data_IF_916317414431
#
_entry.id   IF_916317414431
#
_cell.length_a   1.000
_cell.length_b   1.000
_cell.length_c   1.000
_cell.angle_alpha   90.00
_cell.angle_beta   90.00
_cell.angle_gamma   90.00
#
_symmetry.space_group_name_H-M   'P 1'
#
loop_
_entity.id
_entity.type
_entity.pdbx_description
1 polymer ?
#
# COMPACT_ATOMS: atom_id res chain seq x y z
N UNK A 1 30.94 -43.73 26.93
CA UNK A 1 29.52 -43.54 26.42
C UNK A 1 29.31 -42.41 25.46
N UNK A 2 29.32 -41.37 25.96
CA UNK A 2 29.45 -40.48 24.59
C UNK A 2 30.53 -40.18 23.56
N UNK A 3 31.47 -41.02 23.37
CA UNK A 3 33.01 -40.78 22.22
C UNK A 3 32.23 -42.37 21.30
N UNK A 4 31.62 -43.21 21.56
CA UNK A 4 30.41 -44.03 20.76
C UNK A 4 29.64 -43.55 19.92
N UNK A 5 28.75 -42.81 20.83
CA UNK A 5 27.99 -42.00 19.62
C UNK A 5 28.70 -40.55 18.83
N UNK A 6 29.74 -40.06 19.15
CA UNK A 6 29.92 -39.41 18.40
C UNK A 6 30.42 -40.16 16.80
N UNK A 7 31.22 -40.93 17.11
CA UNK A 7 31.94 -42.09 16.11
C UNK A 7 30.75 -42.19 14.97
N UNK A 8 29.59 -42.79 15.34
CA UNK A 8 28.32 -43.14 15.15
C UNK A 8 27.72 -42.26 14.00
N UNK A 9 28.05 -40.70 14.15
CA UNK A 9 27.51 -39.48 13.49
C UNK A 9 28.56 -39.56 12.43
N UNK A 10 29.95 -39.16 12.70
CA UNK A 10 31.04 -39.28 11.69
C UNK A 10 30.77 -39.97 10.60
N UNK A 11 30.53 -40.92 11.05
CA UNK A 11 30.51 -42.14 9.87
C UNK A 11 29.32 -42.22 8.97
N UNK A 12 28.01 -41.78 9.14
CA UNK A 12 27.05 -41.35 8.37
C UNK A 12 27.42 -40.05 7.48
N UNK A 13 27.96 -39.48 7.83
CA UNK A 13 28.18 -38.18 7.04
C UNK A 13 28.73 -38.09 5.79
N UNK A 14 29.54 -39.07 5.29
CA UNK A 14 29.84 -39.73 4.27
C UNK A 14 28.54 -40.42 3.02
N UNK A 15 27.78 -40.91 3.50
CA UNK A 15 26.63 -41.53 2.47
C UNK A 15 25.33 -40.34 2.32
N UNK A 16 25.33 -39.30 3.35
CA UNK A 16 24.34 -38.02 2.62
C UNK A 16 24.99 -37.17 2.06
N UNK A 17 26.50 -36.67 2.08
CA UNK A 17 27.05 -35.89 1.22
C UNK A 17 26.56 -35.95 -0.46
N UNK A 18 26.83 -38.07 -0.77
CA UNK A 18 26.71 -38.14 -1.90
C UNK A 18 25.24 -38.00 -2.79
N UNK A 19 24.25 -38.18 -1.89
CA UNK A 19 22.87 -38.11 -2.44
C UNK A 19 22.64 -36.72 -2.41
N UNK A 20 22.96 -35.80 -1.96
CA UNK A 20 22.42 -34.16 -2.15
C UNK A 20 23.77 -33.85 -3.23
N UNK A 21 24.49 -34.05 -3.67
CA UNK A 21 24.99 -33.55 -5.05
C UNK A 21 24.72 -34.38 -6.22
N UNK A 22 24.14 -36.01 -6.09
CA UNK A 22 23.47 -36.26 -7.17
C UNK A 22 21.77 -34.96 -7.78
N UNK A 23 20.92 -34.71 -6.88
CA UNK A 23 19.85 -34.01 -6.86
C UNK A 23 20.70 -32.37 -7.23
N UNK A 24 21.28 -31.97 -7.25
CA UNK A 24 22.57 -30.64 -7.09
C UNK A 24 22.56 -30.63 -9.19
N UNK A 25 23.21 -32.00 -9.58
CA UNK A 25 23.62 -32.08 -10.95
C UNK A 25 22.12 -32.10 -11.64
N UNK A 26 21.25 -32.94 -11.43
CA UNK A 26 20.28 -33.18 -12.25
C UNK A 26 19.23 -31.63 -12.40
N UNK A 27 19.51 -30.76 -11.04
CA UNK A 27 18.38 -29.96 -11.31
C UNK A 27 18.95 -28.66 -12.02
N UNK A 28 20.00 -28.73 -12.06
CA UNK A 28 21.01 -27.36 -12.98
C UNK A 28 19.93 -27.10 -14.02
N UNK A 29 19.89 -28.47 -14.76
CA UNK A 29 19.25 -27.92 -16.56
C UNK A 29 18.03 -27.65 -16.45
N UNK A 30 17.12 -27.88 -15.44
CA UNK A 30 15.78 -27.84 -15.43
C UNK A 30 15.54 -26.11 -14.69
N UNK A 31 16.66 -25.77 -14.02
CA UNK A 31 16.81 -24.27 -13.19
C UNK A 31 16.96 -23.58 -14.61
N UNK A 32 17.65 -24.15 -15.39
CA UNK A 32 18.47 -23.21 -16.52
C UNK A 32 17.35 -22.59 -17.43
N UNK A 33 16.04 -23.79 -17.80
CA UNK A 33 15.10 -23.72 -18.77
C UNK A 33 13.67 -23.18 -18.26
N UNK A 34 14.04 -22.88 -16.84
CA UNK A 34 12.99 -22.07 -15.54
C UNK A 34 13.53 -20.47 -16.24
N UNK A 35 14.89 -20.01 -15.94
CA UNK A 35 15.29 -19.10 -15.94
C UNK A 35 15.38 -18.56 -17.05
N UNK A 36 15.74 -18.92 -18.44
CA UNK A 36 15.23 -18.67 -19.59
C UNK A 36 13.82 -18.47 -20.22
N UNK A 37 13.15 -19.08 -19.46
CA UNK A 37 11.60 -18.88 -19.48
C UNK A 37 10.97 -17.70 -18.41
N UNK A 38 11.56 -16.92 -17.56
CA UNK A 38 11.45 -16.24 -17.10
C UNK A 38 11.71 -14.04 -17.37
N UNK A 39 11.90 -14.43 -18.55
CA UNK A 39 12.31 -13.27 -19.67
C UNK A 39 10.46 -12.51 -19.02
N UNK A 40 10.47 -12.16 -18.22
CA UNK A 40 8.84 -11.00 -18.14
C UNK A 40 9.24 -10.38 -19.09
N UNK A 41 8.59 -9.71 -20.13
CA UNK A 41 9.07 -8.26 -20.92
C UNK A 41 8.89 -7.24 -19.84
N UNK A 42 10.17 -6.79 -19.35
CA UNK A 42 10.11 -5.55 -18.42
C UNK A 42 9.69 -4.41 -19.36
N UNK A 43 8.43 -3.94 -18.90
CA UNK A 43 7.66 -2.44 -19.17
C UNK A 43 8.68 -1.81 -18.99
N UNK A 44 9.68 -1.14 -19.90
CA UNK A 44 10.31 0.18 -19.84
C UNK A 44 9.50 1.02 -20.12
N UNK A 45 9.35 1.83 -18.72
CA UNK A 45 8.74 3.41 -18.70
C UNK A 45 9.76 4.48 -18.88
N UNK A 46 9.70 5.47 -19.22
CA UNK A 46 10.33 6.57 -19.84
C UNK A 46 10.99 6.75 -18.30
N UNK A 47 12.22 6.67 -18.07
CA UNK A 47 13.08 7.29 -16.91
C UNK A 47 12.81 8.62 -16.68
N UNK A 48 12.34 9.24 -15.85
CA UNK A 48 11.95 10.12 -14.90
C UNK A 48 12.96 10.54 -14.65
N UNK A 49 13.48 12.20 -14.82
CA UNK A 49 14.83 13.18 -14.62
C UNK A 49 15.04 13.88 -13.77
N UNK A 50 15.57 14.64 -12.94
CA UNK A 50 15.95 16.39 -12.71
C UNK A 50 14.76 15.96 -11.59
N UNK A 51 14.32 15.19 -10.81
CA UNK A 51 13.20 14.90 -9.86
C UNK A 51 13.45 15.94 -8.68
N UNK A 52 12.32 17.27 -8.39
CA UNK A 52 12.74 17.70 -7.30
C UNK A 52 12.29 17.48 -6.00
N UNK A 53 13.45 18.09 -5.04
CA UNK A 53 14.01 17.92 -3.75
C UNK A 53 12.28 17.44 -2.89
N UNK A 54 12.41 16.12 -2.36
CA UNK A 54 10.90 16.19 -1.79
C UNK A 54 11.33 15.68 -0.06
N UNK A 55 12.66 15.65 0.33
CA UNK A 55 13.18 15.86 1.46
C UNK A 55 12.31 16.64 3.09
N UNK A 56 12.30 17.33 2.46
CA UNK A 56 11.58 18.53 3.25
C UNK A 56 9.95 18.24 3.95
N UNK A 57 9.25 17.45 3.14
CA UNK A 57 8.36 17.28 3.24
C UNK A 57 8.39 15.59 4.24
N UNK A 58 9.22 15.06 4.62
CA UNK A 58 9.69 13.78 5.15
C UNK A 58 10.75 13.90 6.73
N UNK A 59 10.15 15.43 7.36
CA UNK A 59 10.94 15.91 8.24
C UNK A 59 10.28 16.03 9.55
N UNK A 60 10.91 16.09 10.65
CA UNK A 60 10.13 16.20 12.12
C UNK A 60 9.58 17.84 12.18
N UNK A 61 8.29 17.68 12.57
CA UNK A 61 7.16 19.06 12.65
C UNK A 61 7.05 19.09 13.83
N UNK A 62 6.38 20.55 14.25
CA UNK A 62 5.98 20.56 15.88
C UNK A 62 4.36 20.24 15.61
N UNK A 63 3.49 19.86 16.30
CA UNK A 63 2.55 19.48 16.58
C UNK A 63 1.64 21.21 17.16
N UNK A 64 0.48 21.24 16.61
CA UNK A 64 -0.37 22.55 16.61
C UNK A 64 -1.55 22.39 17.52
N UNK A 65 -1.52 22.20 18.99
CA UNK A 65 -2.78 21.54 19.72
C UNK A 65 -3.77 22.34 19.68
N UNK A 66 -2.88 23.92 19.33
CA UNK A 66 -4.39 24.99 19.38
C UNK A 66 -4.98 25.19 18.50
N UNK A 67 -6.69 25.08 18.61
CA UNK A 67 -7.13 25.16 16.77
C UNK A 67 -6.63 26.59 16.39
N UNK A 68 -6.26 26.89 14.98
CA UNK A 68 -6.12 27.92 14.33
C UNK A 68 -6.97 28.37 13.01
N UNK A 69 -7.39 29.26 12.59
CA UNK A 69 -7.96 29.51 11.79
C UNK A 69 -7.16 29.21 10.04
N UNK A 70 -8.04 28.23 9.31
CA UNK A 70 -7.00 28.61 7.87
C UNK A 70 -7.96 29.55 7.03
N UNK A 71 -7.09 29.97 5.46
CA UNK A 71 -7.92 31.32 5.25
C UNK A 71 -8.18 30.41 4.02
N UNK A 72 -9.33 30.77 3.75
CA UNK A 72 -10.35 30.25 2.37
C UNK A 72 -9.95 31.10 1.33
N UNK A 73 -10.06 30.64 0.26
CA UNK A 73 -9.51 31.28 -1.01
C UNK A 73 -10.80 30.29 -1.97
N UNK A 74 -11.20 30.46 -2.80
CA UNK A 74 -12.50 30.37 -3.73
C UNK A 74 -13.55 30.09 -2.86
N UNK A 75 -14.55 28.55 -3.10
CA UNK A 75 -15.61 28.51 -2.39
C UNK A 75 -15.62 27.14 -1.76
N UNK A 76 -15.70 27.05 -0.60
CA UNK A 76 -15.80 26.14 0.08
C UNK A 76 -17.41 25.58 0.69
N UNK A 77 -18.12 24.59 0.11
CA UNK A 77 -19.31 24.07 -0.19
C UNK A 77 -20.06 24.32 1.48
N UNK A 78 -20.87 25.05 1.27
CA UNK A 78 -21.83 25.20 3.14
C UNK A 78 -22.22 23.94 3.46
N UNK A 79 -22.51 23.20 3.00
CA UNK A 79 -23.50 21.78 3.15
C UNK A 79 -22.02 21.21 3.86
N UNK A 80 -20.70 20.90 3.09
CA UNK A 80 -19.86 20.21 4.09
C UNK A 80 -19.37 20.65 5.18
N UNK A 81 -19.97 19.92 6.49
CA UNK A 81 -19.65 20.11 8.09
C UNK A 81 -19.11 18.83 8.04
N UNK A 82 -18.29 18.79 9.36
CA UNK A 82 -17.50 17.89 9.62
C UNK A 82 -15.82 18.20 9.82
N UNK A 83 -15.32 16.79 10.26
CA UNK A 83 -13.87 16.57 10.16
C UNK A 83 -13.21 16.04 9.37
N UNK A 84 -12.70 16.29 8.80
CA UNK A 84 -11.44 15.48 8.23
C UNK A 84 -9.99 15.10 8.87
N UNK A 85 -10.01 14.00 9.49
CA UNK A 85 -8.83 13.66 10.06
C UNK A 85 -8.37 12.71 9.01
N UNK A 86 -6.59 12.95 9.40
CA UNK A 86 -5.57 12.15 8.93
C UNK A 86 -4.58 12.58 9.61
N UNK A 87 -3.69 11.09 9.26
CA UNK A 87 -2.81 10.64 10.44
C UNK A 87 -1.57 9.98 9.04
N UNK A 88 -0.13 10.26 10.08
CA UNK A 88 1.30 10.58 9.39
C UNK A 88 2.26 10.16 10.08
N UNK A 89 3.68 9.84 9.58
CA UNK A 89 4.67 10.46 10.01
C UNK A 89 4.75 11.30 10.67
N UNK A 90 5.21 12.01 12.05
CA UNK A 90 5.27 13.28 12.04
C UNK A 90 6.71 13.80 12.74
N UNK A 91 7.37 12.38 13.21
CA UNK A 91 8.37 12.53 14.30
C UNK A 91 9.46 11.80 13.78
N UNK A 92 11.06 11.60 13.07
CA UNK A 92 11.45 11.10 12.16
C UNK A 92 12.48 10.65 13.70
N UNK A 93 13.09 11.55 14.58
CA UNK A 93 13.82 11.22 15.42
C UNK A 93 13.89 11.29 17.20
N UNK A 94 14.07 10.73 17.63
CA UNK A 94 14.55 10.86 19.55
C UNK A 94 15.80 11.22 19.96
N UNK A 95 16.22 12.32 20.37
CA UNK A 95 17.75 12.40 20.93
C UNK A 95 18.83 12.42 19.83
N UNK A 96 19.68 11.62 20.00
CA UNK A 96 20.39 11.15 18.54
C UNK A 96 20.15 10.00 17.06
N UNK A 97 19.12 9.30 17.93
CA UNK A 97 19.00 7.95 17.55
C UNK A 97 17.81 8.60 16.31
N UNK A 98 17.58 8.13 14.79
CA UNK A 98 16.96 8.58 13.50
C UNK A 98 16.21 7.38 13.24
N UNK A 99 15.21 7.29 13.01
CA UNK A 99 14.41 6.34 11.91
C UNK A 99 14.68 5.70 10.36
N UNK A 100 14.74 4.77 10.12
CA UNK A 100 15.09 3.96 8.91
C UNK A 100 14.20 4.51 8.08
N UNK A 101 12.83 4.12 8.03
CA UNK A 101 11.99 3.68 7.30
C UNK A 101 11.15 4.69 7.41
N UNK A 102 9.92 5.27 6.17
CA UNK A 102 9.09 6.10 6.47
C UNK A 102 7.68 5.94 6.71
N UNK A 103 7.51 4.30 7.45
CA UNK A 103 6.31 4.15 8.63
C UNK A 103 6.94 4.19 9.58
N UNK A 104 7.96 4.06 9.73
CA UNK A 104 8.04 4.00 11.39
C UNK A 104 7.71 5.39 12.11
N UNK A 105 7.69 6.50 11.71
CA UNK A 105 8.12 7.65 12.12
C UNK A 105 6.55 8.07 12.99
N UNK A 106 6.50 8.92 13.81
CA UNK A 106 5.60 8.61 15.29
C UNK A 106 4.43 9.39 14.62
N UNK A 107 3.34 8.72 14.85
CA UNK A 107 1.74 9.18 14.28
C UNK A 107 1.49 10.68 14.95
N UNK A 108 1.55 11.49 13.87
CA UNK A 108 1.19 12.95 14.09
C UNK A 108 -0.34 12.96 13.15
N UNK A 109 -1.64 13.00 14.03
CA UNK A 109 -2.72 13.67 13.62
C UNK A 109 -3.10 14.56 13.27
N UNK A 110 -3.67 14.80 12.07
CA UNK A 110 -4.25 16.31 11.66
C UNK A 110 -5.65 16.29 11.80
N UNK A 111 -6.41 17.46 12.09
CA UNK A 111 -7.88 17.37 12.03
C UNK A 111 -8.12 19.04 11.33
N UNK A 112 -8.87 18.85 10.04
CA UNK A 112 -9.09 19.75 9.59
C UNK A 112 -11.19 19.87 10.22
N UNK A 113 -11.63 20.76 10.88
CA UNK A 113 -13.12 20.97 11.61
C UNK A 113 -13.60 21.90 9.94
N UNK A 114 -14.45 21.54 8.95
CA UNK A 114 -15.01 22.64 8.57
C UNK A 114 -16.86 22.76 8.74
N UNK A 115 -16.97 24.01 8.53
CA UNK A 115 -18.22 24.14 8.85
C UNK A 115 -18.82 25.89 8.13
N UNK A 116 -19.71 25.91 7.40
CA UNK A 116 -20.24 26.73 6.19
C UNK A 116 -19.95 27.31 6.37
N UNK A 117 -18.38 26.74 5.21
CA UNK A 117 -17.59 27.35 4.54
C UNK A 117 -16.27 27.58 5.09
N UNK A 118 -16.04 27.63 6.91
CA UNK A 118 -14.75 28.09 7.02
C UNK A 118 -14.33 26.88 7.30
N UNK A 119 -12.90 26.85 7.72
CA UNK A 119 -12.02 25.80 7.69
C UNK A 119 -10.98 26.07 8.72
N UNK A 120 -10.90 25.01 10.32
CA UNK A 120 -9.89 25.35 11.07
C UNK A 120 -9.03 24.25 11.30
N UNK A 121 -8.04 24.30 11.81
CA UNK A 121 -7.00 23.42 11.54
C UNK A 121 -6.45 23.15 13.40
N UNK A 122 -6.40 21.78 13.71
CA UNK A 122 -5.27 21.35 14.76
C UNK A 122 -4.37 20.08 14.31
N UNK A 123 -3.22 19.85 14.86
CA UNK A 123 -2.65 19.02 14.68
C UNK A 123 -2.11 18.18 16.42
N UNK A 124 -1.91 16.87 16.95
CA UNK A 124 -1.43 16.11 17.69
C UNK A 124 -1.01 15.20 17.37
N UNK A 125 0.58 14.92 18.17
CA UNK A 125 1.26 13.68 18.39
C UNK A 125 0.44 12.38 18.96
N UNK A 126 -0.06 11.48 18.35
CA UNK A 126 -0.37 10.20 19.49
C UNK A 126 0.03 10.04 20.19
N UNK A 127 -0.23 9.75 21.49
CA UNK A 127 0.11 9.50 22.70
C UNK A 127 0.28 7.50 22.76
N UNK A 128 0.66 7.02 22.34
CA UNK A 128 0.73 5.73 22.40
C UNK A 128 2.12 5.23 22.97
N UNK A 129 2.22 3.93 23.55
CA UNK A 129 3.24 3.63 24.49
C UNK A 129 4.32 3.75 23.94
N UNK A 130 4.69 3.51 22.79
CA UNK A 130 5.79 3.69 21.74
C UNK A 130 6.44 5.56 21.71
N UNK A 131 5.53 6.06 21.49
CA UNK A 131 5.44 7.58 21.76
C UNK A 131 6.42 8.31 22.86
N UNK A 132 5.13 7.91 24.02
CA UNK A 132 5.59 7.94 25.03
C UNK A 132 7.13 6.98 25.91
N UNK A 133 7.28 5.92 25.24
CA UNK A 133 8.65 5.67 25.85
C UNK A 133 10.15 6.25 25.50
N UNK A 134 10.39 6.12 24.14
CA UNK A 134 10.96 7.09 23.34
C UNK A 134 11.47 8.44 23.88
N UNK A 135 10.14 9.06 24.29
CA UNK A 135 10.17 10.78 24.63
C UNK A 135 10.52 10.45 26.16
N UNK A 136 10.22 10.07 26.98
CA UNK A 136 10.57 9.52 28.48
C UNK A 136 12.60 9.21 28.30
N UNK A 137 13.06 8.52 27.23
CA UNK A 137 14.27 7.99 27.24
C UNK A 137 15.07 8.56 26.32
N UNK A 138 14.32 9.73 25.95
CA UNK A 138 15.25 10.76 24.95
C UNK A 138 16.01 9.74 23.83
N UNK A 139 15.55 8.43 22.97
CA UNK A 139 15.88 8.06 22.24
C UNK A 139 14.83 6.62 21.14
N UNK A 140 15.43 5.97 20.46
CA UNK A 140 14.46 4.68 20.47
C UNK A 140 14.38 3.38 20.82
N UNK A 141 14.15 3.34 21.98
CA UNK A 141 13.85 2.55 23.25
C UNK A 141 12.87 1.23 22.32
N UNK A 142 11.83 0.97 21.47
CA UNK A 142 10.89 0.41 21.01
C UNK A 142 11.23 0.13 19.31
N UNK A 143 11.69 -0.73 19.04
CA UNK A 143 11.61 -1.34 17.67
C UNK A 143 10.50 -1.14 16.67
N UNK A 144 10.47 -0.49 15.38
CA UNK A 144 9.60 -0.31 14.57
C UNK A 144 9.87 -1.27 13.26
N UNK A 145 8.97 -1.16 11.66
CA UNK A 145 8.70 -1.41 10.68
C UNK A 145 10.35 -2.08 10.01
N UNK A 146 10.88 -1.05 10.04
CA UNK A 146 12.24 -0.83 9.31
C UNK A 146 13.93 -0.28 10.51
N UNK A 147 12.99 0.39 11.61
CA UNK A 147 14.13 0.34 12.68
C UNK A 147 14.36 -0.24 13.81
N UNK A 148 15.22 -0.76 13.92
CA UNK A 148 15.52 -1.68 15.35
C UNK A 148 16.01 -0.64 16.33
N UNK A 149 15.23 -0.79 17.54
CA UNK A 149 16.13 0.04 19.09
C UNK A 149 17.31 -0.83 19.10
N UNK A 150 17.77 0.29 19.73
CA UNK A 150 19.26 -0.35 20.51
C UNK A 150 18.97 -0.68 21.37
N UNK A 151 19.24 -2.02 22.58
CA UNK A 151 18.82 -2.58 23.58
C UNK A 151 19.52 -1.94 24.77
N UNK A 152 18.65 -1.62 25.48
CA UNK A 152 19.00 -0.58 27.03
C UNK A 152 19.99 -1.29 27.62
N UNK A 153 21.37 -0.28 27.53
CA UNK A 153 22.30 -0.98 28.11
C UNK A 153 22.40 -1.80 29.81
N UNK A 154 20.69 -0.86 30.74
CA UNK A 154 20.74 -1.33 31.68
C UNK A 154 19.88 -2.46 32.14
N UNK A 155 19.23 -3.09 30.73
CA UNK A 155 18.49 -3.91 30.75
C UNK A 155 18.77 -5.50 30.97
N UNK A 156 18.26 -6.84 31.23
CA UNK A 156 19.34 -8.05 32.11
C UNK A 156 18.74 -8.83 30.70
N UNK A 157 19.56 -9.59 30.29
CA UNK A 157 19.18 -10.53 29.12
C UNK A 157 17.88 -11.46 28.34
N UNK A 158 16.69 -11.48 30.15
CA UNK A 158 15.72 -11.97 29.18
C UNK A 158 14.57 -10.61 29.53
N UNK A 159 14.92 -9.28 29.95
CA UNK A 159 14.13 -8.30 29.71
C UNK A 159 14.18 -8.20 28.23
N UNK A 160 14.92 -8.73 27.50
CA UNK A 160 15.18 -7.99 26.39
C UNK A 160 14.50 -8.68 25.54
N UNK A 161 13.59 -9.53 25.73
CA UNK A 161 13.39 -10.83 24.81
C UNK A 161 11.53 -10.73 24.33
N UNK A 162 11.19 -9.83 25.54
CA UNK A 162 9.36 -9.63 25.34
C UNK A 162 8.99 -8.27 24.31
N UNK A 163 8.95 -8.60 23.34
CA UNK A 163 7.57 -7.98 22.47
C UNK A 163 6.45 -8.71 22.09
N UNK A 164 5.49 -8.18 22.02
CA UNK A 164 4.06 -8.96 21.73
C UNK A 164 4.27 -8.37 19.89
N UNK A 165 4.33 -9.11 19.08
CA UNK A 165 4.13 -9.15 18.05
C UNK A 165 2.51 -9.86 17.23
N UNK A 166 2.00 -8.64 16.89
CA UNK A 166 0.24 -9.18 15.77
C UNK A 166 0.89 -9.21 14.56
N UNK A 167 1.00 -10.42 14.22
CA UNK A 167 1.20 -10.54 12.90
C UNK A 167 0.44 -9.74 11.72
N UNK A 168 0.78 -9.02 10.66
CA UNK A 168 -0.04 -8.28 9.49
C UNK A 168 -0.77 -8.78 9.12
N UNK A 169 -2.24 -8.93 9.22
CA UNK A 169 -3.12 -9.49 8.32
C UNK A 169 -3.05 -9.39 7.11
N UNK A 170 -3.68 -10.58 6.65
CA UNK A 170 -3.61 -10.84 5.15
C UNK A 170 -4.45 -9.96 4.79
N UNK A 171 -4.38 -8.91 3.35
CA UNK A 171 -4.84 -8.00 2.63
C UNK A 171 -6.26 -8.54 2.44
N UNK A 172 -7.38 -8.29 2.75
CA UNK A 172 -8.82 -8.80 2.26
C UNK A 172 -9.77 -7.39 1.75
N UNK A 173 -10.08 -8.85 0.50
CA UNK A 173 -11.27 -8.06 -0.03
C UNK A 173 -12.44 -8.10 0.23
N UNK A 174 -13.29 -7.63 0.65
CA UNK A 174 -15.03 -7.68 0.57
C UNK A 174 -16.05 -7.33 0.03
N UNK A 175 -16.76 -8.28 -0.10
CA UNK A 175 -18.19 -7.87 -0.87
C UNK A 175 -19.48 -8.33 0.19
N UNK A 176 -20.90 -8.06 -0.44
CA UNK A 176 -22.04 -8.26 0.15
C UNK A 176 -21.66 -9.13 1.26
N UNK A 177 -21.55 -10.91 0.52
CA UNK A 177 -20.93 -12.17 1.00
C UNK A 177 -19.85 -12.36 0.77
N UNK A 178 -18.63 -12.14 0.62
CA UNK A 178 -17.50 -13.07 0.66
C UNK A 178 -16.33 -11.88 1.22
N UNK A 179 -15.32 -12.66 1.79
CA UNK A 179 -14.32 -12.39 1.90
C UNK A 179 -12.95 -12.94 1.16
N UNK A 180 -12.37 -11.85 0.48
CA UNK A 180 -10.93 -12.28 -0.44
C UNK A 180 -10.02 -12.03 0.31
N UNK A 181 -8.73 -13.07 0.33
CA UNK A 181 -7.44 -13.08 0.56
C UNK A 181 -7.02 -12.90 -0.42
N UNK A 182 -5.78 -12.02 -0.16
CA UNK A 182 -4.95 -12.00 -1.26
C UNK A 182 -3.70 -12.26 -0.54
N UNK A 183 -3.34 -13.77 -1.08
CA UNK A 183 -2.13 -14.00 -0.76
C UNK A 183 -0.98 -13.75 -1.76
N UNK A 184 0.02 -13.25 -1.89
CA UNK A 184 1.02 -12.48 -2.21
C UNK A 184 2.34 -13.01 -2.06
N UNK A 185 2.85 -13.20 -3.36
CA UNK A 185 4.51 -13.43 -2.87
C UNK A 185 5.56 -12.78 -2.08
N UNK A 186 4.69 -12.06 -1.05
CA UNK A 186 5.90 -11.46 -0.15
C UNK A 186 5.96 -12.50 0.80
N UNK A 187 7.10 -12.82 1.11
CA UNK A 187 7.23 -14.08 2.19
C UNK A 187 7.61 -13.71 3.60
N UNK A 188 7.28 -14.20 5.13
CA UNK A 188 7.67 -13.48 6.31
C UNK A 188 8.56 -14.68 6.62
N UNK A 189 9.99 -14.47 6.71
CA UNK A 189 10.46 -15.33 7.32
C UNK A 189 10.91 -15.36 9.05
N UNK A 190 10.00 -16.07 9.44
CA UNK A 190 9.60 -16.25 10.69
C UNK A 190 10.80 -16.43 12.15
N UNK A 191 11.90 -17.09 10.88
CA UNK A 191 13.16 -17.52 12.28
C UNK A 191 14.01 -16.10 12.20
N UNK A 192 14.08 -15.44 10.74
CA UNK A 192 14.76 -14.20 10.59
C UNK A 192 14.06 -13.01 11.68
N UNK A 193 12.60 -13.24 11.78
CA UNK A 193 11.38 -12.11 12.49
C UNK A 193 12.05 -12.52 13.90
N UNK A 194 11.98 -13.91 14.35
CA UNK A 194 12.02 -13.79 15.95
C UNK A 194 13.52 -13.83 16.58
N UNK A 195 14.63 -13.83 14.89
CA UNK A 195 16.02 -13.93 15.99
C UNK A 195 16.27 -12.16 15.48
N UNK A 196 16.01 -11.50 14.94
CA UNK A 196 16.14 -9.89 14.61
C UNK A 196 17.18 -9.30 15.32
N UNK A 197 16.68 -9.09 17.03
CA UNK A 197 16.88 -8.65 17.92
C UNK A 197 18.06 -9.31 18.34
N UNK A 198 18.52 -10.03 18.19
CA UNK A 198 19.46 -10.79 18.25
C UNK A 198 21.07 -10.68 17.42
N UNK A 199 20.03 -10.46 15.79
CA UNK A 199 20.96 -10.18 14.77
C UNK A 199 21.47 -9.02 14.83
N UNK A 200 20.81 -8.13 15.48
CA UNK A 200 21.06 -6.40 14.82
C UNK A 200 20.15 -5.96 13.21
N UNK A 201 19.58 -7.05 13.23
CA UNK A 201 18.56 -6.33 12.27
C UNK A 201 16.99 -6.17 12.32
N UNK A 202 16.56 -5.07 11.38
CA UNK A 202 15.13 -4.54 11.39
C UNK A 202 14.19 -5.69 11.49
N UNK A 203 12.65 -5.58 11.40
CA UNK A 203 11.73 -6.25 11.00
C UNK A 203 11.49 -6.71 10.03
N UNK A 204 11.85 -5.93 9.11
CA UNK A 204 11.66 -5.94 8.08
C UNK A 204 12.85 -6.39 7.11
N UNK A 205 13.87 -6.87 7.68
CA UNK A 205 15.24 -7.27 6.80
C UNK A 205 14.50 -8.95 6.78
N UNK A 206 13.60 -9.44 7.15
CA UNK A 206 12.41 -10.75 7.79
C UNK A 206 11.67 -11.00 5.96
N UNK A 207 11.19 -9.74 5.31
CA UNK A 207 10.49 -9.78 4.81
C UNK A 207 11.35 -10.00 3.52
N UNK A 208 10.64 -11.01 2.44
CA UNK A 208 11.20 -10.93 1.23
C UNK A 208 10.10 -11.28 -0.47
N UNK A 209 10.58 -10.08 -1.27
CA UNK A 209 9.79 -10.70 -2.35
C UNK A 209 10.27 -11.85 -3.69
N UNK A 210 9.51 -13.07 -3.14
CA UNK A 210 9.65 -14.16 -4.00
C UNK A 210 8.83 -14.63 -5.04
N UNK A 211 9.51 -13.83 -6.30
CA UNK A 211 8.03 -13.96 -7.72
C UNK A 211 8.01 -15.23 -8.21
N UNK A 212 8.90 -16.44 -7.80
CA UNK A 212 8.52 -18.10 -8.43
C UNK A 212 7.91 -18.36 -7.55
N UNK A 213 6.24 -17.98 -6.50
CA UNK A 213 5.35 -18.11 -6.38
C UNK A 213 4.29 -17.05 -6.89
N UNK A 214 2.83 -17.99 -7.02
CA UNK A 214 2.01 -17.15 -7.56
C UNK A 214 1.13 -16.70 -6.80
N UNK A 215 0.66 -15.34 -6.86
CA UNK A 215 -1.12 -14.84 -6.02
C UNK A 215 -1.55 -15.56 -5.90
N UNK A 216 -2.23 -15.79 -5.18
CA UNK A 216 -3.70 -16.61 -4.71
C UNK A 216 -4.72 -15.69 -4.25
N UNK A 217 -6.04 -15.93 -4.65
CA UNK A 217 -7.18 -15.48 -3.93
C UNK A 217 -7.84 -16.45 -3.14
N UNK A 218 -7.94 -16.56 -2.08
CA UNK A 218 -8.94 -17.56 -1.08
C UNK A 218 -10.11 -16.74 -0.99
N UNK A 219 -11.34 -17.54 -1.39
CA UNK A 219 -12.68 -16.61 -1.19
C UNK A 219 -13.69 -17.13 -0.17
N UNK A 220 -13.63 -16.31 1.16
CA UNK A 220 -14.21 -17.26 2.44
C UNK A 220 -16.13 -16.94 2.14
N UNK A 221 -16.75 -17.66 2.44
CA UNK A 221 -18.15 -17.11 2.76
C UNK A 221 -17.98 -16.34 4.21
N UNK A 222 -18.66 -15.25 3.87
CA UNK A 222 -18.97 -14.39 5.16
C UNK A 222 -19.61 -15.43 6.40
N UNK A 223 -20.92 -15.81 5.67
CA UNK A 223 -21.90 -15.99 6.72
C UNK A 223 -21.85 -17.36 7.36
N UNK A 224 -21.11 -18.07 6.59
CA UNK A 224 -20.57 -19.60 7.13
C UNK A 224 -19.00 -19.88 7.54
N UNK A 225 -18.15 -18.57 7.14
CA UNK A 225 -16.94 -18.90 7.37
C UNK A 225 -16.32 -19.40 6.35
N UNK A 226 -17.03 -20.69 5.32
CA UNK A 226 -16.21 -21.75 4.66
C UNK A 226 -15.26 -21.34 3.82
N UNK A 227 -14.45 -21.85 3.32
CA UNK A 227 -13.37 -21.30 1.98
C UNK A 227 -14.02 -22.05 0.84
N UNK A 228 -14.45 -21.05 0.20
CA UNK A 228 -15.01 -22.06 -1.36
C UNK A 228 -13.61 -22.76 -2.35
N UNK A 229 -13.90 -23.84 -2.55
CA UNK A 229 -13.38 -24.93 -2.98
C UNK A 229 -12.28 -24.41 -4.51
N UNK A 230 -12.99 -23.43 -5.04
CA UNK A 230 -11.81 -22.71 -6.34
C UNK A 230 -10.64 -22.19 -5.30
N UNK A 231 -9.40 -22.92 -6.40
CA UNK A 231 -7.89 -22.39 -5.78
C UNK A 231 -7.77 -21.19 -7.58
N UNK A 232 -8.06 -20.11 -6.86
CA UNK A 232 -7.72 -18.74 -7.83
C UNK A 232 -6.47 -18.31 -7.72
N UNK A 233 -5.63 -18.34 -9.15
CA UNK A 233 -4.69 -18.22 -8.84
C UNK A 233 -4.30 -16.88 -10.06
N UNK A 234 -3.11 -16.54 -9.83
CA UNK A 234 -2.39 -15.14 -10.95
C UNK A 234 -0.92 -15.59 -10.51
N UNK A 235 -0.62 -14.35 -12.18
CA UNK A 235 1.12 -14.36 -12.30
C UNK A 235 1.25 -13.73 -10.75
N UNK A 236 2.56 -13.70 -10.30
CA UNK A 236 3.07 -12.67 -9.09
C UNK A 236 3.09 -11.50 -9.40
N UNK A 237 1.93 -10.77 -8.08
CA UNK A 237 2.00 -8.88 -8.21
C UNK A 237 1.92 -8.84 -6.85
N UNK A 238 2.08 -7.66 -6.36
CA UNK A 238 2.06 -7.24 -4.86
C UNK A 238 0.67 -5.87 -5.32
N UNK A 239 0.35 -5.76 -3.87
CA UNK A 239 -0.77 -4.99 -3.77
C UNK A 239 -0.85 -4.57 -2.37
N UNK A 240 -1.20 -2.94 -2.13
CA UNK A 240 -0.81 -2.27 -0.92
C UNK A 240 -2.70 -2.64 -0.69
N UNK A 241 -2.98 -1.75 -1.28
CA UNK A 241 -4.84 -1.12 -1.67
C UNK A 241 -5.70 -2.21 -2.53
N UNK A 242 -6.70 -2.17 -2.04
CA UNK A 242 -7.71 -2.77 -2.90
C UNK A 242 -8.58 -1.49 -3.42
N UNK A 243 -8.63 -1.25 -4.41
CA UNK A 243 -10.01 -0.31 -5.10
C UNK A 243 -11.53 -0.82 -4.45
N UNK A 244 -12.13 -1.67 -4.37
CA UNK A 244 -13.64 -2.45 -4.36
C UNK A 244 -13.33 -3.42 -4.89
N UNK A 245 -14.25 -4.40 -4.42
CA UNK A 245 -14.74 -5.28 -4.61
C UNK A 245 -16.53 -6.11 -4.23
N UNK A 246 -17.08 -6.67 -5.55
CA UNK A 246 -18.40 -6.82 -5.85
C UNK A 246 -18.73 -7.80 -6.40
N UNK A 247 -19.80 -8.23 -6.74
CA UNK A 247 -20.63 -9.51 -6.58
C UNK A 247 -21.58 -8.98 -7.85
N UNK A 248 -21.40 -9.89 -9.52
CA UNK A 248 -22.06 -9.83 -10.23
C UNK A 248 -22.03 -11.19 -11.49
N UNK A 249 -23.27 -11.47 -11.60
CA UNK A 249 -23.36 -12.80 -12.22
C UNK A 249 -22.57 -14.19 -12.07
N UNK A 250 -22.76 -14.39 -10.94
CA UNK A 250 -21.95 -15.74 -9.92
C UNK A 250 -20.69 -15.49 -9.89
N UNK A 251 -20.01 -14.01 -10.21
CA UNK A 251 -18.40 -13.88 -9.94
C UNK A 251 -18.15 -12.78 -8.56
N UNK A 252 -17.12 -13.08 -7.99
CA UNK A 252 -16.63 -11.99 -7.21
C UNK A 252 -16.20 -11.03 -8.89
N UNK A 253 -15.86 -9.71 -8.38
CA UNK A 253 -15.41 -8.87 -9.05
C UNK A 253 -14.55 -8.12 -8.30
N UNK A 254 -13.29 -8.05 -7.93
CA UNK A 254 -11.78 -7.64 -7.15
C UNK A 254 -11.27 -6.67 -8.06
N UNK A 255 -11.49 -5.46 -7.78
CA UNK A 255 -10.17 -4.20 -8.65
C UNK A 255 -9.11 -3.85 -7.72
N UNK A 256 -8.00 -4.06 -7.65
CA UNK A 256 -6.76 -3.41 -7.01
C UNK A 256 -5.43 -2.84 -7.54
N UNK A 257 -4.80 -2.14 -6.51
CA UNK A 257 -3.78 -0.98 -7.22
C UNK A 257 -2.69 -2.29 -7.04
N UNK A 258 -2.40 -2.43 -8.20
CA UNK A 258 -1.38 -3.56 -8.06
C UNK A 258 0.15 -3.12 -8.87
N UNK A 259 1.12 -3.75 -8.18
CA UNK A 259 2.52 -3.85 -8.94
C UNK A 259 2.77 -5.15 -9.43
N UNK A 260 3.66 -5.07 -10.24
CA UNK A 260 4.95 -6.30 -10.65
C UNK A 260 5.83 -6.56 -10.30
N UNK A 261 6.61 -5.61 -8.73
CA UNK A 261 7.62 -6.05 -8.27
C UNK A 261 7.37 -6.20 -6.68
N UNK A 262 7.57 -6.76 -5.97
CA UNK A 262 7.53 -6.59 -4.44
C UNK A 262 8.47 -5.89 -3.53
N UNK A 263 9.63 -5.61 -4.08
CA UNK A 263 10.77 -4.80 -3.69
C UNK A 263 10.33 -3.64 -3.07
N UNK A 264 9.38 -2.82 -3.56
CA UNK A 264 9.30 -1.55 -3.33
C UNK A 264 9.42 -0.81 -1.72
N UNK A 265 8.72 -1.43 -0.95
CA UNK A 265 9.55 -1.58 0.43
C UNK A 265 10.68 -1.09 0.83
N UNK A 266 11.53 -1.70 0.02
CA UNK A 266 13.00 -1.51 0.30
C UNK A 266 13.40 0.13 -0.65
N UNK A 267 12.57 0.79 -0.90
CA UNK A 267 12.87 1.60 -1.33
C UNK A 267 12.64 3.24 -0.66
N UNK A 268 11.38 2.72 -0.10
CA UNK A 268 10.39 3.89 0.69
C UNK A 268 11.37 3.89 2.70
N UNK A 269 12.94 3.63 2.16
CA UNK A 269 13.49 4.28 3.27
C UNK A 269 14.13 5.42 3.41
N UNK A 270 14.15 6.29 4.55
CA UNK A 270 14.05 7.30 4.56
C UNK A 270 15.24 8.28 3.71
N UNK A 271 16.41 7.36 3.87
CA UNK A 271 17.77 7.62 3.38
C UNK A 271 17.58 8.07 1.63
N UNK A 272 16.81 6.92 1.01
CA UNK A 272 16.49 6.60 -0.43
C UNK A 272 15.88 7.76 -0.68
N UNK A 273 14.55 8.58 0.54
CA UNK A 273 13.22 9.60 -0.01
C UNK A 273 13.79 10.82 0.39
N UNK A 274 15.33 11.04 0.80
CA UNK A 274 15.78 12.45 1.22
C UNK A 274 16.79 12.51 0.50
N UNK A 275 17.14 11.80 -0.43
CA UNK A 275 17.85 11.53 -1.38
C UNK A 275 18.56 12.98 -2.80
N UNK A 276 18.88 13.67 -3.03
CA UNK A 276 18.74 14.77 -4.64
C UNK A 276 19.40 15.16 -5.45
N UNK A 277 18.71 14.96 -6.51
CA UNK A 277 19.34 15.16 -8.17
C UNK A 277 19.70 13.59 -8.73
N UNK A 278 20.58 13.22 -9.32
CA UNK A 278 20.25 11.84 -9.95
C UNK A 278 20.37 10.56 -9.27
N UNK A 279 20.68 10.55 -7.53
CA UNK A 279 20.38 9.68 -6.68
C UNK A 279 18.74 9.65 -6.34
N UNK A 280 18.49 10.50 -6.61
CA UNK A 280 16.67 10.40 -6.43
C UNK A 280 15.96 9.75 -7.59
N UNK A 281 16.40 10.57 -8.45
CA UNK A 281 16.21 9.58 -9.96
C UNK A 281 16.24 8.44 -10.21
N UNK A 282 17.28 7.96 -9.46
CA UNK A 282 17.56 6.17 -9.30
C UNK A 282 16.75 5.56 -8.64
N UNK A 283 16.53 6.38 -7.02
CA UNK A 283 15.21 5.31 -6.40
C UNK A 283 13.76 5.33 -7.08
N UNK A 284 13.57 6.45 -7.92
CA UNK A 284 12.20 6.17 -8.04
C UNK A 284 11.98 5.42 -9.59
N UNK A 285 13.44 5.76 -10.29
CA UNK A 285 13.42 4.55 -11.56
C UNK A 285 13.42 3.63 -11.21
N UNK A 286 13.45 2.65 -9.66
CA UNK A 286 13.59 1.33 -9.24
C UNK A 286 12.47 0.61 -8.80
N UNK A 287 11.18 1.96 -8.31
CA UNK A 287 9.79 1.40 -7.98
C UNK A 287 9.28 0.74 -9.19
N UNK A 288 8.68 -0.05 -8.80
CA UNK A 288 7.74 -0.68 -9.46
C UNK A 288 6.27 0.26 -9.84
N UNK A 289 5.98 0.29 -10.41
CA UNK A 289 4.89 1.30 -10.64
C UNK A 289 3.24 0.36 -10.40
N UNK A 290 2.34 1.10 -9.12
CA UNK A 290 1.36 0.54 -9.47
C UNK A 290 0.25 0.83 -10.57
N UNK A 291 -0.70 0.29 -10.99
CA UNK A 291 -1.75 0.21 -11.64
C UNK A 291 -3.17 -0.58 -11.36
N UNK A 292 -4.54 0.08 -11.74
CA UNK A 292 -5.65 -0.51 -11.05
C UNK A 292 -5.91 -1.61 -11.85
N UNK A 293 -6.02 -2.76 -11.56
CA UNK A 293 -6.47 -4.16 -12.59
C UNK A 293 -7.02 -4.71 -11.96
N UNK A 294 -8.36 -5.52 -12.59
CA UNK A 294 -9.71 -6.37 -12.85
C UNK A 294 -9.56 -7.62 -12.60
N UNK A 295 -9.89 -8.31 -11.44
CA UNK A 295 -9.91 -9.83 -11.55
C UNK A 295 -11.15 -10.29 -11.24
N UNK A 296 -11.46 -11.57 -11.94
CA UNK A 296 -13.11 -11.76 -11.74
C UNK A 296 -12.73 -13.75 -11.33
N UNK A 297 -13.53 -14.03 -10.30
CA UNK A 297 -13.62 -15.01 -9.66
C UNK A 297 -14.78 -15.62 -9.72
N UNK A 298 -15.09 -16.61 -10.32
CA UNK A 298 -16.03 -17.06 -11.03
C UNK A 298 -16.61 -18.05 -9.17
N UNK A 299 -17.60 -18.00 -8.95
CA UNK A 299 -18.32 -17.93 -7.31
C UNK A 299 -18.40 -20.14 -7.44
N UNK A 300 -18.64 -20.40 -8.36
CA UNK A 300 -19.61 -21.95 -8.86
C UNK A 300 -18.95 -22.37 -9.78
N UNK A 301 -17.69 -23.12 -9.47
CA UNK A 301 -17.06 -23.97 -10.19
C UNK A 301 -16.98 -25.57 -10.32
N UNK A 302 -17.97 -26.21 -11.59
CA UNK A 302 -18.11 -27.50 -11.49
C UNK A 302 -16.54 -28.20 -11.41
N UNK A 303 -16.76 -29.45 -11.28
CA UNK A 303 -15.84 -30.53 -11.21
C UNK A 303 -15.36 -30.35 -12.73
N UNK A 304 -16.53 -30.72 -13.85
CA UNK A 304 -16.56 -30.88 -15.08
C UNK A 304 -17.19 -29.84 -15.92
N UNK A 305 -16.66 -28.73 -15.23
CA UNK A 305 -16.08 -27.00 -16.07
C UNK A 305 -14.85 -27.86 -16.94
N UNK A 306 -15.52 -27.24 -18.27
CA UNK A 306 -14.12 -27.56 -19.16
C UNK A 306 -12.64 -26.58 -19.15
N UNK A 307 -11.52 -27.80 -19.31
CA UNK A 307 -10.56 -27.24 -19.43
C UNK A 307 -10.02 -26.07 -20.49
N UNK A 308 -9.34 -24.91 -19.91
CA UNK A 308 -8.73 -24.29 -21.45
C UNK A 308 -10.08 -22.87 -21.85
N UNK A 309 -11.08 -23.25 -21.41
CA UNK A 309 -12.13 -22.29 -21.51
C UNK A 309 -12.37 -21.02 -20.36
N UNK A 310 -12.63 -19.92 -20.91
CA UNK A 310 -12.98 -18.59 -19.86
C UNK A 310 -14.49 -19.05 -19.05
N UNK A 311 -13.64 -19.18 -17.68
CA UNK A 311 -15.60 -19.36 -16.86
C UNK A 311 -16.06 -18.38 -16.19
N UNK A 312 -15.43 -17.12 -16.96
CA UNK A 312 -16.05 -15.93 -16.25
C UNK A 312 -17.20 -15.60 -17.48
N UNK A 313 -18.61 -15.52 -16.83
CA UNK A 313 -19.84 -15.16 -17.88
C UNK A 313 -19.77 -13.06 -18.04
N UNK A 314 -19.40 -12.30 -17.60
CA UNK A 314 -19.16 -11.06 -17.86
C UNK A 314 -18.61 -10.22 -18.82
N UNK A 315 -19.66 -10.23 -19.51
CA UNK A 315 -19.00 -9.50 -21.32
C UNK A 315 -18.31 -8.36 -21.08
N UNK A 316 -18.73 -8.17 -19.98
CA UNK A 316 -17.74 -6.56 -20.11
C UNK A 316 -16.33 -6.26 -19.69
N UNK A 317 -15.89 -7.34 -19.43
CA UNK A 317 -15.02 -7.50 -18.90
C UNK A 317 -13.83 -8.55 -19.85
N UNK A 318 -12.35 -7.96 -19.76
CA UNK A 318 -11.67 -8.84 -20.53
C UNK A 318 -10.91 -9.36 -19.59
N UNK A 319 -10.97 -9.40 -18.27
CA UNK A 319 -10.37 -10.26 -17.33
C UNK A 319 -10.77 -12.08 -17.47
N UNK A 320 -10.01 -13.00 -17.21
CA UNK A 320 -10.04 -14.54 -17.44
C UNK A 320 -10.15 -14.96 -16.10
N UNK A 321 -10.93 -16.58 -15.85
CA UNK A 321 -10.56 -17.18 -14.94
C UNK A 321 -10.71 -18.78 -15.77
N UNK A 322 -9.33 -19.31 -15.79
CA UNK A 322 -9.58 -20.28 -16.87
C UNK A 322 -9.04 -21.27 -15.98
N UNK A 323 -9.90 -22.75 -15.96
CA UNK A 323 -9.60 -23.77 -15.65
C UNK A 323 -8.54 -24.73 -16.48
N UNK A 324 -7.13 -24.51 -15.55
CA UNK A 324 -5.94 -25.51 -16.17
C UNK A 324 -6.10 -27.28 -16.03
N UNK A 325 -5.35 -28.03 -16.69
CA UNK A 325 -5.24 -29.46 -16.44
C UNK A 325 -5.18 -29.80 -15.02
N UNK A 326 -4.14 -29.31 -13.90
CA UNK A 326 -3.87 -29.87 -12.92
C UNK A 326 -4.78 -29.50 -11.57
N UNK A 327 -6.34 -28.92 -12.67
CA UNK A 327 -7.68 -28.08 -11.78
C UNK A 327 -7.39 -27.10 -11.11
N UNK A 328 -6.46 -25.72 -11.33
CA UNK A 328 -6.58 -24.54 -11.01
C UNK A 328 -7.42 -23.79 -11.79
N UNK A 329 -7.33 -22.82 -11.40
CA UNK A 329 -7.94 -21.54 -11.61
C UNK A 329 -6.77 -20.37 -12.06
N UNK A 330 -6.73 -19.96 -13.43
CA UNK A 330 -5.75 -19.24 -13.70
C UNK A 330 -6.72 -17.83 -14.11
N UNK A 331 -6.76 -17.37 -13.46
CA UNK A 331 -7.06 -15.96 -13.73
C UNK A 331 -5.85 -14.63 -14.07
N UNK A 332 -6.49 -14.11 -15.44
CA UNK A 332 -6.06 -13.18 -16.06
C UNK A 332 -6.58 -11.39 -15.59
N UNK A 333 -6.03 -10.36 -15.31
CA UNK A 333 -6.67 -9.28 -15.16
C UNK A 333 -7.11 -8.59 -16.31
N UNK A 334 -8.29 -7.27 -16.05
CA UNK A 334 -8.31 -6.26 -16.64
C UNK A 334 -7.83 -5.27 -16.64
N UNK A 335 -7.00 -4.31 -17.25
CA UNK A 335 -6.67 -2.79 -17.05
C UNK A 335 -7.64 -1.85 -16.69
N UNK A 336 -7.76 -1.46 -15.74
CA UNK A 336 -9.10 -0.56 -15.63
C UNK A 336 -8.27 1.07 -15.54
N UNK A 337 -7.46 1.27 -16.43
CA UNK A 337 -7.07 2.78 -17.09
C UNK A 337 -6.45 2.68 -18.56
N UNK A 338 -6.66 3.96 -19.21
CA UNK A 338 -5.69 4.09 -20.64
C UNK A 338 -4.63 4.22 -20.51
N UNK A 339 -3.75 3.87 -21.38
CA UNK A 339 -2.19 3.89 -21.45
C UNK A 339 -1.32 5.44 -21.08
N UNK A 340 -1.89 6.23 -21.11
CA UNK A 340 -1.89 7.74 -20.25
C UNK A 340 -1.65 7.67 -18.57
N UNK A 341 -2.16 6.02 -18.27
CA UNK A 341 -2.06 6.37 -16.68
C UNK A 341 -0.46 5.89 -16.30
N UNK A 342 0.28 5.21 -17.62
CA UNK A 342 1.47 5.16 -17.10
C UNK A 342 2.65 6.48 -17.27
N UNK A 343 2.28 7.44 -17.53
CA UNK A 343 3.05 8.99 -18.00
C UNK A 343 2.70 9.48 -16.23
N UNK A 344 1.69 9.28 -15.63
CA UNK A 344 1.37 9.48 -14.47
C UNK A 344 1.82 8.65 -13.23
N UNK A 345 3.30 8.31 -13.73
CA UNK A 345 3.76 7.18 -12.76
C UNK A 345 3.10 6.18 -11.70
N UNK A 346 1.45 5.63 -12.15
CA UNK A 346 0.52 4.96 -11.82
C UNK A 346 -0.61 5.58 -10.71
N UNK A 347 -0.78 4.62 -9.74
CA UNK A 347 -2.00 5.62 -9.09
C UNK A 347 -2.19 4.31 -7.84
N UNK A 348 -1.88 4.97 -6.55
CA UNK A 348 -2.44 4.74 -5.26
C UNK A 348 -3.41 5.07 -4.22
N UNK A 349 -3.32 4.91 -3.35
CA UNK A 349 -4.15 5.65 -2.27
C UNK A 349 -5.74 5.59 -3.04
N UNK A 350 -6.05 4.51 -3.33
CA UNK A 350 -7.80 4.48 -4.10
C UNK A 350 -8.72 5.17 -2.72
N UNK A 351 -9.79 5.94 -3.14
CA UNK A 351 -10.84 6.03 -2.75
C UNK A 351 -12.15 6.02 -3.87
N UNK A 352 -13.66 5.41 -2.98
CA UNK A 352 -14.63 5.40 -3.43
C UNK A 352 -15.61 5.95 -3.04
N UNK A 353 -16.67 6.46 -3.70
CA UNK A 353 -18.03 6.38 -2.83
C UNK A 353 -18.14 5.55 -1.83
N UNK A 354 -17.51 5.14 -0.89
CA UNK A 354 -17.54 4.21 0.17
C UNK A 354 -18.73 3.51 0.78
N UNK A 355 -19.53 4.70 1.11
CA UNK A 355 -20.75 5.09 1.88
C UNK A 355 -21.96 4.27 1.14
N UNK A 356 -22.12 4.57 -0.50
CA UNK A 356 -22.82 4.05 -0.90
C UNK A 356 -22.51 2.88 -1.85
N UNK A 357 -21.34 2.82 -2.49
CA UNK A 357 -20.74 1.91 -3.68
C UNK A 357 -20.02 0.75 -2.67
N UNK A 358 -19.19 0.87 -1.74
CA UNK A 358 -17.98 -0.47 -1.27
C UNK A 358 -19.61 -1.88 -1.36
N UNK A 359 -18.46 -2.84 -2.03
CA UNK A 359 -19.22 -3.97 -1.84
C UNK A 359 -19.98 -3.93 -3.29
N UNK A 360 -20.55 -3.36 -3.99
CA UNK A 360 -21.20 -2.93 -4.97
C UNK A 360 -20.54 -2.42 -6.22
N UNK A 361 -21.26 -3.04 -7.62
CA UNK A 361 -20.87 -2.61 -8.86
C UNK A 361 -20.82 -0.92 -9.13
N UNK A 362 -19.53 -0.57 -9.01
CA UNK A 362 -19.45 1.38 -9.35
C UNK A 362 -18.60 1.55 -10.51
N UNK A 363 -18.46 2.86 -10.88
CA UNK A 363 -17.76 3.77 -11.96
C UNK A 363 -16.59 4.17 -11.83
N UNK A 364 -16.50 4.84 -10.74
CA UNK A 364 -15.26 5.57 -10.21
C UNK A 364 -14.25 5.53 -9.27
N UNK A 365 -13.20 5.57 -9.43
CA UNK A 365 -12.41 5.63 -8.36
C UNK A 365 -11.41 7.03 -7.97
N UNK A 366 -11.24 7.39 -6.82
CA UNK A 366 -10.02 8.55 -6.90
C UNK A 366 -8.63 8.15 -6.13
N UNK A 367 -7.71 8.32 -6.47
CA UNK A 367 -6.16 8.26 -6.21
C UNK A 367 -5.29 9.35 -6.30
N UNK A 368 -4.49 9.07 -6.18
CA UNK A 368 -3.02 9.36 -6.13
C UNK A 368 -2.04 9.24 -7.49
N UNK A 369 -1.62 10.20 -8.39
CA UNK A 369 -0.74 10.04 -9.49
C UNK A 369 0.36 10.02 -8.46
N UNK A 370 1.27 9.17 -8.91
CA UNK A 370 3.34 8.56 -8.65
C UNK A 370 4.24 8.86 -9.71
N UNK A 371 4.28 10.33 -9.86
CA UNK A 371 5.70 10.70 -11.02
C UNK A 371 6.73 10.78 -10.25
N UNK A 372 6.65 10.67 -9.05
CA UNK A 372 7.36 10.96 -7.68
C UNK A 372 7.26 9.63 -7.02
N UNK A 373 8.26 9.87 -5.71
CA UNK A 373 8.41 8.52 -4.62
C UNK A 373 7.06 8.87 -3.56
N UNK A 374 6.39 10.25 -3.67
CA UNK A 374 5.07 10.40 -2.76
C UNK A 374 4.09 10.94 -3.87
N UNK A 375 3.20 11.41 -3.45
CA UNK A 375 1.74 11.25 -4.52
C UNK A 375 1.94 12.67 -5.14
N UNK A 376 2.14 13.43 -5.96
CA UNK A 376 2.26 14.21 -6.54
C UNK A 376 0.93 14.83 -7.62
N UNK A 377 0.03 14.03 -7.51
CA UNK A 377 -0.86 14.80 -8.49
C UNK A 377 -2.53 13.75 -7.88
N UNK A 378 -3.51 14.29 -8.12
CA UNK A 378 -5.05 13.19 -7.78
C UNK A 378 -5.33 13.15 -9.26
N UNK A 379 -5.81 11.78 -9.45
CA UNK A 379 -6.48 11.15 -10.77
C UNK A 379 -8.17 10.88 -10.31
N UNK A 380 -9.24 11.16 -10.77
CA UNK A 380 -10.22 10.41 -10.94
C UNK A 380 -9.75 8.89 -12.44
N UNK A 381 -10.74 8.07 -11.94
CA UNK A 381 -10.78 6.89 -13.08
C UNK A 381 -11.95 6.39 -13.24
N UNK A 382 -12.32 6.46 -14.25
CA UNK A 382 -13.65 6.05 -14.96
C UNK A 382 -13.27 4.67 -15.55
N UNK A 383 -14.25 3.53 -14.42
CA UNK A 383 -13.18 1.94 -14.81
C UNK A 383 -14.51 1.16 -15.67
N UNK A 384 -15.65 1.96 -16.08
CA UNK A 384 -15.93 1.89 -17.49
C UNK A 384 -15.45 1.86 -18.64
N UNK A 385 -15.52 3.53 -18.87
CA UNK A 385 -14.54 3.87 -20.22
C UNK A 385 -13.55 3.63 -20.11
N UNK A 386 -12.80 3.64 -18.66
CA UNK A 386 -11.41 3.92 -19.00
C UNK A 386 -10.66 5.09 -19.72
N UNK A 387 -11.41 6.02 -19.05
CA UNK A 387 -10.44 7.44 -18.64
C UNK A 387 -10.31 7.92 -17.56
N UNK A 388 -9.21 8.72 -17.74
CA UNK A 388 -8.90 9.57 -16.70
C UNK A 388 -8.93 11.43 -16.65
N UNK A 389 -8.71 11.86 -15.25
CA UNK A 389 -8.85 13.36 -15.27
C UNK A 389 -8.05 13.51 -14.01
N UNK A 390 -7.05 14.43 -14.23
CA UNK A 390 -5.68 14.77 -13.40
C UNK A 390 -6.26 16.06 -12.74
N UNK A 391 -5.93 16.54 -11.48
CA UNK A 391 -5.07 17.68 -10.86
C UNK A 391 -3.90 17.32 -10.62
N UNK A 392 -3.64 18.98 -10.76
CA UNK A 392 -1.88 18.80 -10.68
C UNK A 392 -1.58 20.42 -10.34
N UNK A 393 -0.70 20.42 -10.02
CA UNK A 393 -0.18 22.11 -8.97
C UNK A 393 1.41 21.64 -8.97
N UNK A 394 2.19 22.09 -9.74
CA UNK A 394 3.64 22.47 -9.70
C UNK A 394 4.42 22.62 -8.46
N UNK A 395 5.09 21.54 -7.58
CA UNK A 395 5.84 22.01 -6.71
C UNK A 395 4.50 21.75 -5.32
N UNK A 396 3.59 21.12 -5.37
CA UNK A 396 2.69 20.84 -4.59
C UNK A 396 2.24 19.20 -4.80
N UNK A 397 2.01 18.82 -3.74
CA UNK A 397 2.60 17.15 -3.68
C UNK A 397 0.66 17.14 -2.30
N UNK A 398 0.31 16.25 -3.53
CA UNK A 398 -1.25 16.14 -3.02
C UNK A 398 -1.36 14.66 -1.76
N UNK A 399 -2.55 14.32 -0.69
CA UNK A 399 -2.46 13.31 -0.09
C UNK A 399 -4.06 12.51 -0.50
N UNK A 400 -4.01 11.63 0.20
CA UNK A 400 -4.93 10.37 -0.11
C UNK A 400 -6.34 11.26 -0.53
N UNK A 401 -7.00 11.48 -1.60
CA UNK A 401 -7.99 12.19 -2.16
C UNK A 401 -9.54 11.80 -1.25
N UNK A 402 -9.83 12.03 -0.46
CA UNK A 402 -10.72 11.61 0.30
C UNK A 402 -12.40 12.25 -0.09
N UNK A 403 -13.38 11.49 -0.67
CA UNK A 403 -14.73 11.53 -1.17
C UNK A 403 -15.67 11.81 -0.21
N UNK A 404 -16.24 12.81 -0.54
CA UNK A 404 -17.70 13.29 0.24
C UNK A 404 -18.77 13.56 -0.29
N UNK A 405 -20.00 12.35 -0.19
CA UNK A 405 -21.42 12.82 -1.47
C UNK A 405 -21.74 14.02 -1.06
N UNK A 406 -22.31 14.78 -1.42
CA UNK A 406 -23.29 16.33 -1.47
C UNK A 406 -24.61 15.25 -0.79
N UNK A 407 -25.01 15.52 0.40
CA UNK A 407 -26.57 15.29 1.29
C UNK A 407 -28.17 14.76 0.00
N UNK A 408 -27.91 13.57 0.46
CA UNK A 408 -29.25 13.25 -0.73
C UNK A 408 -28.80 13.26 -1.87
N UNK A 409 -27.79 12.92 -2.78
CA UNK A 409 -27.92 12.31 -3.90
C UNK A 409 -27.46 11.00 -4.16
N UNK A 410 -27.91 10.92 -5.45
CA UNK A 410 -27.75 9.27 -5.81
C UNK A 410 -26.83 9.41 -7.26
N UNK A 411 -25.85 10.77 -7.56
CA UNK A 411 -25.00 10.50 -8.58
C UNK A 411 -23.95 9.64 -8.03
N UNK A 412 -23.26 8.71 -7.99
CA UNK A 412 -21.81 7.91 -7.71
C UNK A 412 -20.79 9.21 -7.27
N UNK A 413 -20.40 10.11 -8.32
CA UNK A 413 -19.55 11.04 -7.72
C UNK A 413 -20.57 12.46 -7.94
N UNK A 414 -21.27 12.63 -7.40
CA UNK A 414 -21.91 13.66 -6.79
C UNK A 414 -21.28 14.09 -5.57
N UNK A 415 -20.64 14.80 -5.52
CA UNK A 415 -19.89 14.95 -4.22
C UNK A 415 -18.31 15.95 -4.17
N UNK A 416 -18.11 15.87 -3.63
CA UNK A 416 -16.29 16.31 -3.47
C UNK A 416 -15.33 15.62 -2.71
N UNK A 417 -14.28 16.03 -3.55
CA UNK A 417 -12.92 15.24 -3.26
C UNK A 417 -12.01 16.21 -2.13
N UNK A 418 -11.60 15.91 -1.13
CA UNK A 418 -10.64 16.75 0.34
C UNK A 418 -9.43 15.90 -0.17
N UNK A 419 -8.28 16.85 -0.51
CA UNK A 419 -6.88 16.49 0.30
C UNK A 419 -6.50 17.15 0.66
N UNK A 420 -5.28 17.27 1.28
CA UNK A 420 -4.18 18.07 2.09
C UNK A 420 -2.73 17.86 1.14
N UNK A 421 -2.94 18.83 0.92
CA UNK A 421 -1.99 19.29 -0.54
C UNK A 421 -0.68 20.46 0.42
N UNK A 422 0.48 19.59 0.31
CA UNK A 422 1.35 19.95 0.85
C UNK A 422 2.99 20.70 -0.02
N UNK A 423 4.01 21.43 0.39
CA UNK A 423 4.92 21.78 -0.04
C UNK A 423 5.99 21.85 0.15
N UNK A 424 7.34 21.40 -0.39
CA UNK A 424 8.66 21.60 0.42
C UNK A 424 9.56 23.14 0.79
N UNK A 425 8.62 24.10 -0.13
CA UNK A 425 9.06 25.21 -0.23
C UNK A 425 8.45 26.21 0.79
N UNK A 426 9.16 26.98 1.60
CA UNK A 426 8.69 26.73 2.87
C UNK A 426 8.33 28.37 3.18
N UNK A 427 8.47 28.91 1.90
CA UNK A 427 7.58 30.62 1.38
C UNK A 427 6.15 30.17 0.84
N UNK A 428 5.66 29.14 0.20
CA UNK A 428 4.47 28.71 -0.27
C UNK A 428 3.62 28.08 1.26
N UNK A 429 2.47 28.11 1.46
CA UNK A 429 1.70 27.98 2.40
C UNK A 429 0.99 25.99 1.73
N UNK A 430 1.26 25.71 2.77
CA UNK A 430 -0.18 24.21 2.88
C UNK A 430 -1.15 24.74 2.75
N UNK A 431 -2.31 23.80 2.25
CA UNK A 431 -3.65 23.85 2.15
C UNK A 431 -4.46 22.57 2.34
N UNK A 432 -5.78 22.83 2.82
CA UNK A 432 -6.51 21.64 2.41
C UNK A 432 -7.46 22.43 1.15
N UNK A 433 -7.16 21.13 0.12
CA UNK A 433 -8.13 21.61 -1.38
C UNK A 433 -9.33 20.75 -1.43
N UNK A 434 -10.12 21.58 -2.13
CA UNK A 434 -11.74 20.84 -2.38
C UNK A 434 -11.91 20.75 -3.72
N UNK A 435 -12.08 19.66 -4.36
CA UNK A 435 -12.69 19.66 -5.98
C UNK A 435 -13.23 19.17 -5.97
N UNK A 436 -14.59 19.40 -6.84
CA UNK A 436 -15.69 19.10 -7.50
C UNK A 436 -15.48 17.50 -8.01
N UNK A 437 -16.04 16.62 -7.60
CA UNK A 437 -15.50 15.26 -7.84
C UNK A 437 -16.48 14.30 -9.30
N UNK A 438 -16.78 15.72 -9.74
CA UNK A 438 -17.93 15.31 -11.08
C UNK A 438 -16.92 15.25 -12.34
N UNK A 439 -16.49 17.02 -12.50
CA UNK A 439 -15.56 17.95 -13.34
C UNK A 439 -13.85 17.72 -12.65
N UNK A 440 -13.44 17.26 -11.59
CA UNK A 440 -12.70 17.34 -11.00
C UNK A 440 -12.01 18.79 -10.81
N UNK A 441 -12.95 19.75 -11.00
CA UNK A 441 -11.94 21.08 -11.11
C UNK A 441 -11.93 21.68 -9.69
N UNK A 442 -11.25 22.40 -9.01
CA UNK A 442 -10.91 23.30 -8.03
C UNK A 442 -11.97 24.14 -7.55
N UNK A 443 -12.76 23.57 -6.69
CA UNK A 443 -13.92 24.71 -5.72
C UNK A 443 -13.39 25.69 -5.09
N UNK A 444 -12.31 25.40 -4.06
CA UNK A 444 -11.91 26.71 -3.65
C UNK A 444 -10.76 25.51 -2.53
N UNK A 445 -9.95 26.39 -1.46
CA UNK A 445 -8.79 25.95 -0.72
C UNK A 445 -8.74 26.64 0.69
N UNK A 446 -8.33 26.04 1.54
CA UNK A 446 -8.08 26.50 2.69
C UNK A 446 -6.54 26.57 3.28
N UNK A 447 -6.05 27.40 3.11
CA UNK A 447 -4.31 27.29 3.57
C UNK A 447 -4.41 27.66 4.65
N UNK A 448 -3.07 26.66 5.63
CA UNK A 448 -2.94 26.90 6.87
C UNK A 448 -1.63 27.39 6.90
N UNK A 449 -1.29 28.27 8.11
CA UNK A 449 0.24 28.40 8.21
C UNK A 449 0.98 27.73 8.82
N UNK A 450 0.93 26.77 8.92
CA UNK A 450 2.05 25.66 9.45
C UNK A 450 3.08 24.80 8.51
N UNK A 451 3.57 24.17 9.07
CA UNK A 451 4.34 23.15 8.22
C UNK A 451 3.66 21.75 8.82
N UNK A 452 3.70 20.66 7.32
CA UNK A 452 3.33 19.63 7.39
C UNK A 452 3.91 18.69 6.85
N UNK A 453 4.26 17.08 7.16
CA UNK A 453 4.96 16.06 6.86
C UNK A 453 3.75 15.61 5.72
N UNK A 454 4.38 14.79 4.82
CA UNK A 454 3.77 14.05 3.72
C UNK A 454 2.96 12.56 4.84
N UNK A 455 1.61 12.65 4.99
CA UNK A 455 1.09 11.42 5.40
C UNK A 455 0.09 10.38 4.57
N UNK A 456 -0.65 9.12 4.86
CA UNK A 456 -0.75 8.40 4.73
C UNK A 456 -2.73 8.74 4.12
N UNK A 457 -3.17 8.15 5.18
CA UNK A 457 -4.57 7.65 5.10
C UNK A 457 -5.44 9.10 6.19
N UNK A 458 -6.52 9.14 5.58
CA UNK A 458 -7.40 9.87 6.47
C UNK A 458 -9.33 9.45 6.09
N UNK A 459 -9.83 10.01 7.39
CA UNK A 459 -11.36 9.98 6.57
C UNK A 459 -12.37 11.43 7.45
N UNK A 460 -13.75 11.33 6.45
CA UNK A 460 -14.14 12.35 6.91
C UNK A 460 -15.27 11.62 8.02
N UNK A 461 -15.55 12.59 9.04
CA UNK A 461 -16.85 12.72 9.57
C UNK A 461 -17.79 13.73 9.63
N UNK A 462 -19.16 13.18 9.32
CA UNK A 462 -19.92 14.40 9.30
C UNK A 462 -20.11 14.48 10.41
N UNK A 463 -21.33 15.81 10.57
CA UNK A 463 -21.38 16.89 11.69
C UNK A 463 -23.66 16.64 11.89
#
# INVERSE_FOLDING_TARGET
>A
MFFQIFLHFVSNLSTIAVGFLSVIVYRIPVLKKYMENAHQKKVIFGKQKNLPCIAPLLTTVEETPKIISAQVRGHVPKWLNGYLLRIGPGKFEFGKDKYNHWFDGMALLHQFKIEKGTVMYRSKFLQSDTYKANSVHDRIVVSEFGTLALPDPCKNIFERFMSKFELPGKFAGMTRNYIIFIEQPVKMNLWKIITSKIRGKAFSDGISWEPQYNTRFHVVDKHTGQLLPGMYYSKPFVTFHQINAFEDQGCVVIDLCCQDDGRNLEVYQLQNLRKTGKGLDQAYNSVARSFPRRFVLPLHVSLNAPEGENLSPLSYSSASAVKQADGKIWCSYENLHPKDLEEEGGVEFPQINYGQFSGKKYRFFYGCGFRHLVGDSLIKVDVVNKTLTVWREESFYPSEPIFVPVPGTNEEDGGVILSVVITPNQNERNFLLVLDAKNFEELGRAEVPVQMPYGFHGTFVTI
#
